data_IF_923414391516
#
_entry.id   IF_923414391516
#
_cell.length_a   1.000
_cell.length_b   1.000
_cell.length_c   1.000
_cell.angle_alpha   90.00
_cell.angle_beta   90.00
_cell.angle_gamma   90.00
#
_symmetry.space_group_name_H-M   'P 1'
#
loop_
_entity.id
_entity.type
_entity.pdbx_description
1 polymer ?
#
# COMPACT_ATOMS: atom_id res chain seq x y z
N UNK A 1 10.20 -4.54 7.32
CA UNK A 1 9.47 -3.70 6.36
C UNK A 1 9.38 -2.28 7.25
N UNK A 2 9.18 -2.34 8.43
CA UNK A 2 9.22 -0.98 8.88
C UNK A 2 10.32 -0.02 9.08
N UNK A 3 11.38 -0.52 9.53
CA UNK A 3 12.04 0.35 9.41
C UNK A 3 12.86 0.91 7.61
N UNK A 4 12.21 -0.04 6.58
CA UNK A 4 12.65 0.65 5.21
C UNK A 4 12.00 1.12 5.11
N UNK A 5 10.37 1.11 5.15
CA UNK A 5 9.58 2.62 5.55
C UNK A 5 9.95 3.64 5.65
N UNK A 6 10.29 3.44 6.56
CA UNK A 6 10.96 4.52 7.46
C UNK A 6 11.88 5.35 6.96
N UNK A 7 13.06 4.64 6.55
CA UNK A 7 14.26 5.00 5.58
C UNK A 7 13.63 5.72 4.06
N UNK A 8 13.04 5.12 3.66
CA UNK A 8 12.16 5.49 2.27
C UNK A 8 11.26 6.97 2.42
N UNK A 9 10.57 7.07 3.13
CA UNK A 9 9.83 8.35 3.59
C UNK A 9 10.76 9.15 4.24
N UNK A 10 12.30 9.00 4.65
CA UNK A 10 12.83 10.42 5.20
C UNK A 10 13.94 10.37 4.28
N UNK A 11 14.14 9.49 3.02
CA UNK A 11 15.05 9.73 1.84
C UNK A 11 14.39 10.71 1.14
N UNK A 12 12.79 10.29 0.40
CA UNK A 12 11.72 11.08 -0.14
C UNK A 12 11.76 12.29 0.31
N UNK A 13 11.25 12.62 1.68
CA UNK A 13 11.57 14.32 2.11
C UNK A 13 12.49 14.76 1.98
N UNK A 14 13.72 14.28 1.97
CA UNK A 14 14.88 15.07 1.69
C UNK A 14 15.34 15.77 0.39
N UNK A 15 15.06 13.88 -0.54
CA UNK A 15 15.34 14.38 -1.60
C UNK A 15 14.40 14.45 -3.15
N UNK A 16 13.06 14.84 -2.93
CA UNK A 16 11.85 14.87 -3.54
C UNK A 16 12.22 15.47 -4.56
N UNK A 17 12.89 16.44 -5.21
CA UNK A 17 13.33 16.97 -6.76
C UNK A 17 13.85 16.21 -7.38
N UNK A 18 14.52 15.07 -7.11
CA UNK A 18 15.54 14.13 -7.48
C UNK A 18 14.78 12.74 -7.89
N UNK A 19 13.88 12.56 -7.03
CA UNK A 19 12.86 11.18 -6.65
C UNK A 19 11.70 11.61 -8.18
N UNK A 20 11.34 12.85 -8.13
CA UNK A 20 10.04 13.14 -9.13
C UNK A 20 10.76 12.39 -10.50
N UNK A 21 11.87 13.56 -10.97
CA UNK A 21 12.30 12.63 -12.21
C UNK A 21 13.15 10.99 -12.26
N UNK A 22 13.62 10.18 -11.09
CA UNK A 22 13.59 8.98 -10.89
C UNK A 22 12.87 8.33 -10.20
N UNK A 23 11.42 8.55 -9.99
CA UNK A 23 10.27 7.82 -9.03
C UNK A 23 10.44 6.64 -9.19
N UNK A 24 10.50 5.73 -10.36
CA UNK A 24 10.14 4.74 -10.88
C UNK A 24 12.04 3.41 -10.41
N UNK A 25 12.62 4.21 -10.31
CA UNK A 25 13.72 3.93 -9.72
C UNK A 25 14.28 4.14 -8.07
N UNK A 26 13.53 5.07 -7.08
CA UNK A 26 13.36 4.87 -5.96
C UNK A 26 12.14 3.30 -5.66
N UNK A 27 11.27 3.39 -6.13
CA UNK A 27 10.34 2.45 -5.64
C UNK A 27 10.82 1.21 -6.16
N UNK A 28 11.49 1.10 -7.35
CA UNK A 28 12.27 -0.34 -7.48
C UNK A 28 13.05 -0.56 -6.46
N UNK A 29 13.85 0.88 -6.23
CA UNK A 29 14.78 0.09 -4.89
C UNK A 29 14.82 -0.48 -3.70
N UNK A 30 13.04 0.53 -3.29
CA UNK A 30 12.47 -0.18 -1.86
C UNK A 30 11.62 -1.52 -2.28
N UNK A 31 11.47 -1.99 -3.06
CA UNK A 31 10.78 -3.26 -3.34
C UNK A 31 11.71 -4.36 -3.56
N UNK A 32 13.24 -3.89 -4.00
CA UNK A 32 14.45 -4.37 -3.94
C UNK A 32 15.07 -5.07 -1.94
N UNK A 33 15.17 -3.85 -1.64
CA UNK A 33 15.13 -4.01 -0.10
C UNK A 33 14.26 -4.42 0.50
N UNK A 34 12.94 -4.60 0.26
CA UNK A 34 12.02 -5.22 0.96
C UNK A 34 12.17 -6.61 1.34
N UNK A 35 11.81 -7.12 -0.56
CA UNK A 35 12.36 -8.47 -0.54
C UNK A 35 13.88 -9.23 0.26
N UNK A 36 14.49 -8.64 0.37
CA UNK A 36 15.66 -8.39 1.18
C UNK A 36 15.33 -8.73 2.47
N UNK A 37 14.99 -7.86 3.26
CA UNK A 37 14.81 -8.35 4.36
C UNK A 37 13.24 -8.45 5.00
N UNK A 38 11.87 -8.95 4.17
CA UNK A 38 11.19 -9.22 4.39
C UNK A 38 10.44 -10.94 4.24
N UNK A 39 10.19 -11.32 5.21
CA UNK A 39 9.85 -12.59 5.29
C UNK A 39 8.54 -12.33 4.99
N UNK A 40 7.64 -11.85 3.82
CA UNK A 40 6.44 -11.83 3.51
C UNK A 40 5.36 -10.94 4.71
N UNK A 41 6.05 -10.69 5.87
CA UNK A 41 5.15 -10.32 6.95
C UNK A 41 4.11 -9.24 6.84
N UNK A 42 4.41 -8.11 5.90
CA UNK A 42 3.62 -6.98 5.64
C UNK A 42 4.63 -5.90 4.52
N UNK A 43 4.82 -6.72 3.32
CA UNK A 43 5.95 -5.92 2.30
C UNK A 43 5.03 -4.56 1.92
N UNK A 44 3.82 -5.02 1.76
CA UNK A 44 3.08 -3.33 1.13
C UNK A 44 3.30 -2.46 2.03
N UNK A 45 3.62 -2.33 3.03
CA UNK A 45 3.91 -1.13 3.90
C UNK A 45 4.48 -0.20 3.62
N UNK A 46 5.84 -0.72 2.38
CA UNK A 46 6.93 -0.52 2.48
C UNK A 46 6.49 0.09 0.68
N UNK A 47 5.95 0.21 0.13
CA UNK A 47 5.32 0.70 -0.86
C UNK A 47 4.22 2.01 -0.74
N UNK A 48 3.24 1.60 0.30
CA UNK A 48 2.07 2.19 0.10
C UNK A 48 2.36 3.27 0.92
N UNK A 49 2.79 3.16 2.32
CA UNK A 49 2.99 4.85 3.21
C UNK A 49 3.76 5.92 2.41
N UNK A 50 5.14 5.40 1.42
CA UNK A 50 5.89 6.11 0.79
C UNK A 50 5.26 6.86 -0.38
N UNK A 51 4.35 6.02 -0.96
CA UNK A 51 3.54 6.34 -2.16
C UNK A 51 2.85 7.45 -2.38
N UNK A 52 1.50 7.39 -0.68
CA UNK A 52 0.84 8.19 -0.34
C UNK A 52 1.45 9.55 0.42
N UNK A 53 3.15 9.78 0.87
CA UNK A 53 3.95 10.94 0.97
C UNK A 53 3.82 11.19 -0.33
N UNK A 54 4.73 10.59 -1.03
CA UNK A 54 5.43 11.03 -2.63
C UNK A 54 3.87 12.14 -3.19
N UNK A 55 2.25 11.28 -3.24
CA UNK A 55 1.46 12.00 -3.72
C UNK A 55 1.27 12.99 -3.18
N UNK A 56 1.41 13.50 -1.72
CA UNK A 56 1.29 14.74 -1.11
C UNK A 56 2.41 15.62 -1.59
N UNK A 57 3.40 15.22 -1.78
CA UNK A 57 4.44 16.14 -2.09
C UNK A 57 4.12 17.05 -3.16
N UNK A 58 3.81 15.95 -4.14
CA UNK A 58 3.31 16.50 -5.98
C UNK A 58 2.46 17.46 -6.33
N UNK A 59 2.45 18.29 -7.13
CA UNK A 59 1.01 18.67 -7.32
C UNK A 59 1.04 18.39 -8.82
N UNK A 60 0.39 17.38 -8.62
CA UNK A 60 0.12 16.47 -10.16
C UNK A 60 -1.63 16.44 -10.19
N UNK A 61 -2.21 16.36 -11.24
CA UNK A 61 -3.20 16.26 -11.78
C UNK A 61 -3.60 14.64 -11.51
N UNK A 62 -5.18 14.39 -11.08
CA UNK A 62 -5.74 13.10 -10.44
C UNK A 62 -5.21 12.00 -11.92
N UNK A 63 -5.24 12.29 -13.07
CA UNK A 63 -4.60 11.37 -14.03
C UNK A 63 -3.19 11.04 -14.23
N UNK A 64 -2.38 12.28 -13.73
CA UNK A 64 -0.91 12.15 -13.30
C UNK A 64 -0.91 11.13 -12.38
N UNK A 65 -1.72 11.47 -11.22
CA UNK A 65 -1.35 10.74 -9.80
C UNK A 65 -1.65 9.58 -10.35
N UNK A 66 -2.92 8.50 -11.08
CA UNK A 66 -2.76 7.48 -11.34
C UNK A 66 -1.70 6.56 -12.03
N UNK A 67 -1.45 7.29 -12.98
CA UNK A 67 0.24 7.23 -14.42
C UNK A 67 1.12 6.74 -12.62
N UNK A 68 1.38 7.95 -12.16
CA UNK A 68 2.66 7.62 -10.93
C UNK A 68 2.33 6.58 -10.10
N UNK A 69 0.84 6.03 -9.58
CA UNK A 69 0.61 4.96 -8.53
C UNK A 69 0.74 3.84 -9.38
N UNK A 70 0.14 3.78 -10.62
CA UNK A 70 1.04 2.62 -11.15
C UNK A 70 1.98 2.10 -11.65
N UNK A 71 2.80 3.32 -11.83
CA UNK A 71 4.07 2.95 -12.19
C UNK A 71 5.05 2.83 -10.98
N UNK A 72 4.74 3.28 -10.14
CA UNK A 72 5.51 2.98 -8.60
C UNK A 72 5.11 1.80 -8.23
N UNK A 73 4.18 1.53 -8.28
CA UNK A 73 3.65 0.08 -7.83
C UNK A 73 3.85 -0.89 -8.84
N UNK A 74 3.72 -0.99 -10.08
CA UNK A 74 4.88 -2.14 -10.88
C UNK A 74 6.38 -1.74 -10.72
N UNK A 75 7.15 -0.92 -10.47
CA UNK A 75 8.36 -0.72 -10.01
C UNK A 75 9.37 -1.29 -8.95
N UNK A 76 8.29 -1.30 -7.54
CA UNK A 76 8.05 -1.70 -6.78
C UNK A 76 8.21 -3.22 -6.72
N UNK A 77 7.05 -3.42 -7.63
CA UNK A 77 6.45 -5.32 -7.85
C UNK A 77 7.51 -5.74 -8.42
N UNK A 78 8.46 -5.01 -9.47
CA UNK A 78 9.30 -5.63 -10.33
C UNK A 78 10.57 -5.84 -9.29
N UNK A 79 11.06 -5.04 -8.31
CA UNK A 79 11.85 -5.08 -7.96
C UNK A 79 11.83 -6.21 -6.69
N UNK A 80 10.96 -6.13 -6.14
CA UNK A 80 10.47 -6.95 -5.12
C UNK A 80 10.44 -8.47 -5.91
N UNK A 81 9.65 -8.71 -6.86
CA UNK A 81 9.82 -10.14 -7.33
C UNK A 81 10.70 -10.22 -7.81
N UNK A 82 11.84 -9.69 -8.45
CA UNK A 82 13.24 -10.08 -9.32
C UNK A 82 14.02 -10.14 -8.04
N UNK A 83 13.99 -9.62 -7.01
CA UNK A 83 14.72 -9.25 -6.11
C UNK A 83 14.41 -11.30 -5.41
N UNK A 84 13.22 -11.76 -4.98
CA UNK A 84 12.73 -13.04 -4.82
C UNK A 84 13.33 -13.97 -5.48
N UNK A 85 13.07 -13.82 -6.77
CA UNK A 85 13.37 -15.04 -7.71
C UNK A 85 14.91 -14.82 -7.89
N UNK A 86 15.82 -13.85 -7.40
CA UNK A 86 17.20 -13.55 -7.73
C UNK A 86 17.77 -14.54 -6.61
N UNK A 87 17.16 -14.72 -5.91
CA UNK A 87 17.44 -15.78 -4.29
C UNK A 87 17.27 -17.35 -4.89
N UNK A 88 16.08 -16.87 -5.72
CA UNK A 88 15.97 -19.23 -6.17
C UNK A 88 16.95 -19.25 -7.13
N UNK A 89 17.12 -18.81 -7.80
CA UNK A 89 18.27 -18.54 -9.08
C UNK A 89 19.97 -18.45 -8.17
N UNK A 90 20.17 -18.18 -7.20
CA UNK A 90 21.55 -17.89 -6.70
C UNK A 90 21.74 -19.28 -5.84
N UNK A 91 20.70 -19.77 -4.76
CA UNK A 91 20.51 -21.06 -4.39
C UNK A 91 20.49 -22.59 -5.19
N UNK A 92 19.72 -22.03 -6.57
CA UNK A 92 20.12 -23.48 -7.29
C UNK A 92 21.62 -23.23 -8.14
N UNK A 93 22.04 -22.41 -8.21
CA UNK A 93 23.55 -22.02 -8.79
C UNK A 93 24.57 -22.85 -7.79
N UNK A 94 24.37 -22.15 -6.44
CA UNK A 94 25.29 -22.68 -5.51
C UNK A 94 24.85 -24.60 -4.94
N UNK A 95 24.02 -24.86 -4.67
CA UNK A 95 22.99 -26.04 -4.26
C UNK A 95 23.58 -26.90 -5.63
N UNK A 96 23.86 -26.72 -6.70
CA UNK A 96 23.05 -27.51 -8.10
C UNK A 96 22.04 -28.19 -8.08
N UNK A 97 20.97 -27.74 -7.47
CA UNK A 97 20.06 -28.30 -7.38
C UNK A 97 18.63 -27.46 -8.52
N UNK A 98 17.64 -27.63 -8.43
CA UNK A 98 16.36 -26.95 -9.32
C UNK A 98 15.63 -26.35 -8.13
N UNK A 99 15.52 -25.32 -7.52
CA UNK A 99 15.03 -24.73 -6.80
C UNK A 99 13.58 -24.07 -6.94
N UNK A 100 13.51 -24.20 -8.47
CA UNK A 100 12.67 -23.59 -9.23
C UNK A 100 11.11 -24.03 -8.78
N UNK A 101 11.10 -25.78 -8.90
CA UNK A 101 10.14 -25.47 -8.53
C UNK A 101 9.28 -25.67 -6.89
N UNK A 102 9.82 -25.65 -6.06
CA UNK A 102 10.15 -25.35 -4.84
C UNK A 102 9.41 -24.18 -4.33
N UNK A 103 10.31 -23.01 -5.21
CA UNK A 103 9.85 -21.41 -5.52
C UNK A 103 8.12 -21.20 -5.90
N UNK A 104 7.57 -22.15 -6.80
CA UNK A 104 6.74 -22.35 -7.48
C UNK A 104 5.69 -22.69 -6.42
N UNK A 105 5.85 -24.36 -5.93
CA UNK A 105 4.83 -24.99 -4.84
C UNK A 105 4.88 -23.76 -3.27
N UNK A 106 5.78 -22.38 -3.31
CA UNK A 106 5.69 -21.85 -2.30
C UNK A 106 4.39 -20.63 -2.57
N UNK A 107 4.50 -20.35 -3.94
CA UNK A 107 3.82 -19.39 -4.79
C UNK A 107 2.05 -19.83 -4.38
N UNK A 108 1.86 -20.86 -4.99
CA UNK A 108 0.88 -21.99 -4.96
C UNK A 108 -0.05 -22.18 -3.38
N UNK A 109 1.79 -22.54 -2.86
CA UNK A 109 0.60 -22.41 -0.99
C UNK A 109 0.13 -21.18 -0.44
N UNK A 110 0.76 -19.92 -0.98
CA UNK A 110 0.77 -18.92 -0.02
C UNK A 110 -0.89 -18.41 -0.88
N UNK A 111 -1.18 -18.38 -2.00
CA UNK A 111 -2.43 -18.12 -2.67
C UNK A 111 -3.59 -19.13 -3.24
N UNK A 112 -3.11 -20.17 -2.28
CA UNK A 112 -4.07 -21.48 -2.34
C UNK A 112 -5.64 -20.88 -1.43
N UNK A 113 -6.67 -21.36 -1.94
CA UNK A 113 -7.91 -21.60 -0.80
C UNK A 113 -8.14 -22.63 0.20
N UNK A 114 -6.98 -23.31 0.43
CA UNK A 114 -7.01 -24.30 1.51
C UNK A 114 -5.97 -24.16 2.20
N UNK A 115 -6.55 -24.39 3.96
CA UNK A 115 -5.61 -24.75 4.50
C UNK A 115 -5.85 -25.72 5.66
N UNK A 116 -4.79 -26.74 5.79
CA UNK A 116 -4.95 -28.10 6.56
C UNK A 116 -6.42 -28.63 6.57
N UNK A 117 -6.56 -28.76 5.30
CA UNK A 117 -7.96 -29.84 4.30
C UNK A 117 -9.11 -28.89 4.60
N UNK A 118 -9.53 -27.56 5.04
CA UNK A 118 -10.03 -26.58 5.16
C UNK A 118 -10.19 -25.66 4.10
N UNK A 119 -11.31 -25.07 3.50
CA UNK A 119 -11.28 -24.41 2.12
C UNK A 119 -11.17 -23.20 3.14
N UNK A 120 -10.41 -22.04 2.51
CA UNK A 120 -10.64 -20.68 2.94
C UNK A 120 -11.36 -20.12 2.21
N UNK A 121 -12.31 -18.80 2.51
CA UNK A 121 -12.96 -17.98 1.64
C UNK A 121 -12.42 -16.51 2.11
N UNK A 122 -12.10 -15.79 0.63
CA UNK A 122 -11.42 -14.49 1.15
C UNK A 122 -12.04 -13.33 2.24
N UNK A 123 -13.19 -13.54 2.43
CA UNK A 123 -14.30 -12.80 3.97
C UNK A 123 -13.82 -13.40 4.57
N UNK A 124 -13.18 -15.17 4.78
CA UNK A 124 -12.70 -15.08 6.12
C UNK A 124 -11.13 -14.60 6.23
N UNK A 125 -10.67 -14.56 5.45
CA UNK A 125 -9.54 -14.01 5.61
C UNK A 125 -9.12 -12.32 6.11
N UNK A 126 -9.75 -11.80 4.89
CA UNK A 126 -10.34 -10.40 5.30
C UNK A 126 -10.98 -10.06 7.05
N UNK A 127 -11.79 -10.78 7.97
CA UNK A 127 -12.07 -11.31 8.82
C UNK A 127 -11.62 -11.43 9.92
N UNK A 128 -10.40 -12.00 9.49
CA UNK A 128 -9.16 -12.58 10.99
C UNK A 128 -8.40 -10.88 10.70
N UNK A 129 -7.89 -10.27 9.13
CA UNK A 129 -7.10 -9.56 9.56
C UNK A 129 -7.83 -8.39 9.70
N UNK A 130 -9.02 -7.95 9.72
CA UNK A 130 -9.32 -7.09 10.21
C UNK A 130 -9.56 -7.20 12.01
N UNK A 131 -10.01 -8.00 12.64
CA UNK A 131 -10.06 -8.52 13.52
C UNK A 131 -8.77 -8.12 14.35
N UNK A 132 -7.86 -8.79 13.77
CA UNK A 132 -7.00 -8.41 14.33
C UNK A 132 -5.97 -7.42 14.12
N UNK A 133 -6.48 -6.17 13.83
CA UNK A 133 -6.35 -4.53 13.63
C UNK A 133 -7.54 -4.26 15.16
N UNK A 134 -7.73 -5.84 16.09
CA UNK A 134 -8.65 -4.31 17.33
C UNK A 134 -8.08 -4.51 18.25
N UNK A 135 -7.72 -3.13 18.22
CA UNK A 135 -8.04 -1.85 19.44
C UNK A 135 -9.03 -1.56 19.16
N UNK A 136 -10.42 -2.04 20.25
CA UNK A 136 -11.33 -1.69 20.14
C UNK A 136 -11.29 0.05 20.43
N UNK A 137 -10.11 0.64 21.31
CA UNK A 137 -9.71 2.11 21.40
C UNK A 137 -9.56 2.55 19.94
N UNK A 138 -8.90 1.93 19.04
CA UNK A 138 -8.15 2.68 17.82
C UNK A 138 -9.56 2.70 16.94
N UNK A 139 -10.41 1.70 16.62
CA UNK A 139 -11.54 1.48 15.76
C UNK A 139 -12.53 2.72 16.15
N UNK A 140 -12.71 3.07 17.28
CA UNK A 140 -13.17 4.24 17.98
C UNK A 140 -12.82 5.78 17.35
N UNK A 141 -11.56 5.43 18.05
CA UNK A 141 -10.71 7.13 17.16
C UNK A 141 -10.93 7.06 15.48
N UNK A 142 -10.92 6.16 14.85
CA UNK A 142 -10.77 6.20 13.54
C UNK A 142 -12.14 6.69 12.87
N UNK A 143 -12.82 6.29 13.95
CA UNK A 143 -14.53 6.22 13.38
C UNK A 143 -15.28 7.70 14.26
N UNK A 144 -14.35 8.16 14.67
CA UNK A 144 -14.45 10.06 14.91
C UNK A 144 -13.72 10.80 14.70
N UNK A 145 -12.82 10.39 14.30
CA UNK A 145 -12.26 11.24 12.95
C UNK A 145 -12.46 11.07 11.93
N UNK A 146 -13.06 10.08 11.13
CA UNK A 146 -14.54 10.19 10.26
C UNK A 146 -15.19 10.48 10.02
N UNK A 147 -16.05 10.56 11.46
CA UNK A 147 -17.30 11.47 12.02
C UNK A 147 -16.85 13.51 11.09
N UNK A 148 -16.36 13.37 12.07
CA UNK A 148 -15.75 15.35 12.86
C UNK A 148 -15.34 15.33 11.22
N UNK A 149 -14.55 14.78 10.30
CA UNK A 149 -14.42 15.03 8.84
C UNK A 149 -15.32 14.99 8.33
N UNK A 150 -16.11 14.26 7.81
CA UNK A 150 -17.75 14.78 7.48
C UNK A 150 -18.18 16.30 7.86
N UNK A 151 -18.28 15.80 9.21
CA UNK A 151 -18.95 17.31 9.49
C UNK A 151 -18.17 18.24 9.41
N UNK A 152 -16.95 18.12 8.95
CA UNK A 152 -15.98 19.75 8.61
C UNK A 152 -16.80 19.75 7.35
N UNK A 153 -16.42 18.70 6.19
CA UNK A 153 -16.41 18.45 5.20
C UNK A 153 -17.69 19.14 4.82
N UNK A 154 -19.22 18.70 5.30
CA UNK A 154 -20.28 19.02 4.86
C UNK A 154 -20.52 20.56 4.97
N UNK A 155 -19.77 21.16 6.67
CA UNK A 155 -20.17 22.49 6.78
C UNK A 155 -19.37 23.66 6.29
N UNK A 156 -18.42 23.14 5.61
CA UNK A 156 -17.76 23.86 4.34
C UNK A 156 -18.07 23.39 3.04
N UNK A 157 -18.70 22.94 2.76
CA UNK A 157 -19.24 22.63 1.24
C UNK A 157 -18.54 21.96 0.39
N UNK A 158 -17.13 21.24 0.93
CA UNK A 158 -16.34 20.72 0.07
C UNK A 158 -16.19 19.49 -0.58
N UNK A 159 -17.59 18.36 -0.05
CA UNK A 159 -17.93 17.31 -0.96
C UNK A 159 -18.38 17.65 -2.44
N UNK A 160 -17.88 18.73 -3.24
CA UNK A 160 -17.91 18.70 -4.36
C UNK A 160 -17.77 17.16 -5.45
N UNK A 161 -18.14 17.04 -6.55
CA UNK A 161 -17.65 15.89 -7.17
C UNK A 161 -16.47 15.96 -8.00
N UNK A 162 -15.77 17.39 -7.71
CA UNK A 162 -14.68 17.74 -8.63
C UNK A 162 -13.87 17.43 -7.32
N UNK A 163 -13.87 17.66 -6.42
CA UNK A 163 -12.71 17.51 -5.25
C UNK A 163 -12.35 16.05 -4.93
N UNK A 164 -14.04 15.02 -5.09
CA UNK A 164 -13.67 13.70 -5.16
C UNK A 164 -13.07 13.38 -5.55
N UNK A 165 -13.23 13.74 -7.41
CA UNK A 165 -12.67 13.08 -8.29
C UNK A 165 -11.27 13.29 -8.24
N UNK A 166 -10.83 14.98 -7.37
CA UNK A 166 -9.24 15.09 -8.01
C UNK A 166 -8.60 14.36 -6.75
N UNK A 167 -9.28 13.65 -5.38
CA UNK A 167 -8.39 12.94 -4.44
C UNK A 167 -8.50 11.56 -4.63
N UNK A 168 -9.59 11.00 -5.38
CA UNK A 168 -9.56 9.41 -5.81
C UNK A 168 -8.23 8.75 -5.71
N UNK A 169 -7.47 9.26 -6.73
CA UNK A 169 -5.85 8.26 -6.58
C UNK A 169 -5.91 7.58 -5.23
N UNK A 170 -6.28 8.67 -4.06
CA UNK A 170 -5.66 7.70 -2.82
C UNK A 170 -6.55 6.88 -2.46
N UNK A 171 -7.80 6.44 -2.76
CA UNK A 171 -8.69 5.69 -2.42
C UNK A 171 -8.20 4.51 -3.20
N UNK A 172 -7.39 3.88 -4.36
CA UNK A 172 -6.92 2.78 -5.14
C UNK A 172 -5.80 2.73 -4.30
N UNK A 173 -5.09 3.89 -3.90
CA UNK A 173 -4.27 2.82 -2.41
C UNK A 173 -4.30 2.40 -1.52
N UNK A 174 -5.56 3.21 -0.91
CA UNK A 174 -6.36 2.42 -0.02
C UNK A 174 -6.82 1.16 -0.23
N UNK A 175 -7.28 0.73 -1.65
CA UNK A 175 -7.40 -0.31 -1.65
C UNK A 175 -6.13 -1.52 -1.76
N UNK A 176 -5.11 -1.24 -1.71
CA UNK A 176 -3.95 -2.28 -2.08
C UNK A 176 -3.67 -3.44 -0.90
N UNK A 177 -4.01 -3.31 0.27
CA UNK A 177 -3.89 -4.08 1.33
C UNK A 177 -4.83 -5.49 0.97
N UNK A 178 -6.84 -4.56 0.28
CA UNK A 178 -7.12 -5.76 -0.01
C UNK A 178 -7.35 -6.77 -1.58
N UNK A 179 -6.50 -6.05 -2.14
CA UNK A 179 -5.99 -6.92 -3.00
C UNK A 179 -4.83 -7.87 -3.07
N UNK A 180 -3.60 -7.65 -1.86
CA UNK A 180 -2.80 -7.97 -1.51
C UNK A 180 -3.62 -9.47 -1.13
N UNK A 181 -4.61 -9.32 0.29
CA UNK A 181 -5.01 -10.39 0.43
C UNK A 181 -5.64 -11.35 -0.27
N UNK A 182 -6.26 -11.19 -1.56
CA UNK A 182 -7.20 -12.07 -2.06
C UNK A 182 -5.71 -12.84 -2.74
N UNK A 183 -4.88 -11.98 -3.60
CA UNK A 183 -3.25 -13.11 -4.03
C UNK A 183 -2.66 -13.91 -2.91
N UNK A 184 -2.75 -13.59 -1.66
CA UNK A 184 -2.28 -13.98 -0.92
C UNK A 184 -3.09 -14.41 0.14
N UNK A 185 -4.08 -15.07 -0.19
CA UNK A 185 -5.44 -15.60 0.70
C UNK A 185 -5.17 -16.37 1.85
N UNK A 186 -4.35 -17.66 1.93
CA UNK A 186 -4.00 -18.76 2.88
C UNK A 186 -2.65 -18.08 4.02
N UNK A 187 -2.00 -17.28 2.89
CA UNK A 187 -0.56 -16.49 3.83
C UNK A 187 -1.56 -15.39 4.92
N UNK A 188 -2.37 -14.69 4.55
CA UNK A 188 -2.98 -13.71 4.87
C UNK A 188 -3.89 -14.41 6.36
N UNK A 189 -4.64 -15.22 5.39
CA UNK A 189 -5.32 -16.07 6.60
C UNK A 189 -4.88 -16.63 8.02
N UNK A 190 -3.63 -17.29 7.59
CA UNK A 190 -2.63 -18.07 8.76
C UNK A 190 -1.79 -17.16 9.09
N UNK A 191 -1.44 -16.07 8.68
CA UNK A 191 -0.25 -14.93 9.77
C UNK A 191 -0.97 -13.48 9.54
N UNK A 192 -2.33 -13.95 9.78
CA UNK A 192 -2.95 -12.09 9.98
C UNK A 192 -2.66 -11.62 11.38
N UNK A 193 -2.18 -12.04 12.35
CA UNK A 193 -1.36 -11.57 13.07
C UNK A 193 0.08 -10.51 13.00
N UNK A 194 0.09 -11.02 11.48
CA UNK A 194 0.87 -10.51 11.19
C UNK A 194 0.97 -9.44 9.64
N UNK A 195 0.06 -9.50 8.83
CA UNK A 195 -0.48 -9.30 7.75
C UNK A 195 -1.39 -8.05 8.00
N UNK A 196 -2.36 -8.30 9.54
CA UNK A 196 -3.13 -7.26 9.21
C UNK A 196 -2.72 -5.59 8.96
N UNK A 197 -1.45 -5.45 9.60
CA UNK A 197 -0.52 -4.21 9.21
C UNK A 197 -0.61 -3.39 7.86
N UNK A 198 -0.94 -4.21 6.88
CA UNK A 198 -1.06 -4.19 5.97
C UNK A 198 -2.22 -3.20 5.66
N UNK A 199 -3.57 -2.74 6.69
CA UNK A 199 -4.64 -2.01 6.74
C UNK A 199 -4.09 -0.64 7.51
N UNK A 200 -3.03 -0.45 7.56
CA UNK A 200 -2.60 0.84 8.02
C UNK A 200 -2.10 2.34 6.91
N UNK A 201 -2.36 1.35 5.60
CA UNK A 201 -2.16 1.70 4.42
C UNK A 201 -3.29 2.68 3.68
N UNK A 202 -4.68 1.51 4.34
CA UNK A 202 -6.08 1.93 3.91
C UNK A 202 -6.33 3.13 5.15
N UNK A 203 -6.15 3.22 6.06
CA UNK A 203 -6.70 4.13 7.11
C UNK A 203 -5.60 5.53 6.58
N UNK A 204 -4.59 5.09 6.55
CA UNK A 204 -3.43 6.16 6.20
C UNK A 204 -4.26 7.00 5.00
N UNK A 205 -4.22 6.42 3.60
CA UNK A 205 -4.90 7.02 2.40
C UNK A 205 -5.68 7.24 2.71
N UNK A 206 -7.12 7.07 3.59
CA UNK A 206 -8.20 7.75 3.73
C UNK A 206 -7.84 8.85 4.33
N UNK A 207 -7.17 9.00 5.54
CA UNK A 207 -7.11 10.11 6.13
C UNK A 207 -6.50 11.21 5.62
N UNK A 208 -5.26 11.06 4.62
CA UNK A 208 -5.22 11.91 3.70
C UNK A 208 -5.98 12.62 2.91
N UNK A 209 -7.13 11.02 2.42
CA UNK A 209 -8.12 11.67 1.25
C UNK A 209 -8.92 12.85 1.97
N UNK A 210 -9.04 12.46 2.99
CA UNK A 210 -10.11 13.33 3.92
C UNK A 210 -9.96 14.67 4.33
N UNK A 211 -8.39 15.13 4.64
CA UNK A 211 -8.00 16.45 4.64
C UNK A 211 -7.64 16.92 3.75
N UNK A 212 -7.04 16.44 2.75
CA UNK A 212 -7.49 16.91 1.02
C UNK A 212 -8.84 17.62 0.86
N UNK A 213 -9.67 16.91 1.28
CA UNK A 213 -11.14 17.33 1.02
C UNK A 213 -11.71 18.20 1.92
N UNK A 214 -10.88 18.56 3.17
CA UNK A 214 -11.30 19.82 4.00
C UNK A 214 -10.50 20.65 3.86
N UNK A 215 -9.24 20.87 2.81
CA UNK A 215 -8.39 21.56 2.52
C UNK A 215 -8.69 22.26 1.59
N UNK A 216 -9.71 21.79 0.31
CA UNK A 216 -9.53 22.38 -0.97
C UNK A 216 -10.70 23.79 -1.06
N UNK A 217 -11.27 23.74 0.42
CA UNK A 217 -12.30 25.00 0.34
C UNK A 217 -12.02 26.63 0.09
N UNK A 218 -10.12 26.18 0.39
CA UNK A 218 -9.22 27.78 0.40
C UNK A 218 -8.34 27.28 -1.47
N UNK A 219 -8.70 26.93 -1.78
CA UNK A 219 -8.58 27.36 -3.40
C UNK A 219 -9.63 28.07 -4.06
N UNK A 220 -9.54 29.13 -3.72
CA UNK A 220 -10.82 30.22 -4.97
C UNK A 220 -9.94 29.63 -6.35
N UNK A 221 -10.76 29.19 -7.21
CA UNK A 221 -11.15 29.72 -8.43
C UNK A 221 -9.98 30.78 -9.10
N UNK A 222 -8.58 31.26 -8.99
CA UNK A 222 -8.33 32.34 -9.79
C UNK A 222 -8.87 32.90 -10.90
N UNK A 223 -9.84 33.73 -10.42
CA UNK A 223 -11.05 34.63 -11.55
C UNK A 223 -10.21 34.71 -12.81
N UNK A 224 -10.56 34.22 -13.92
CA UNK A 224 -9.27 34.40 -15.20
C UNK A 224 -10.39 35.98 -15.68
N UNK A 225 -9.05 37.02 -15.32
CA UNK A 225 -8.81 38.27 -15.89
C UNK A 225 -8.75 38.26 -17.36
#
# INVERSE_FOLDING_TARGET
CFLIMAIGCVVLLRHTNIINKFNWLFFLSLGMATSYFDFLTYPLVTLGIPLILYLQLETSSPSQRFFQITTCSLSWGIGYIGFWAEKWLLGSVILQENLFSEAYNSIILRSSHETLGQTITYMATLKNNLQAYDLRTWKILWLLLFLVTIVLALHRHCLTLHNILAFSPLCLVACMPFVWYYFTQNHSYIHFGFTHRELSITFFALSCFLVQLCNSSHIEPKQKI
#
